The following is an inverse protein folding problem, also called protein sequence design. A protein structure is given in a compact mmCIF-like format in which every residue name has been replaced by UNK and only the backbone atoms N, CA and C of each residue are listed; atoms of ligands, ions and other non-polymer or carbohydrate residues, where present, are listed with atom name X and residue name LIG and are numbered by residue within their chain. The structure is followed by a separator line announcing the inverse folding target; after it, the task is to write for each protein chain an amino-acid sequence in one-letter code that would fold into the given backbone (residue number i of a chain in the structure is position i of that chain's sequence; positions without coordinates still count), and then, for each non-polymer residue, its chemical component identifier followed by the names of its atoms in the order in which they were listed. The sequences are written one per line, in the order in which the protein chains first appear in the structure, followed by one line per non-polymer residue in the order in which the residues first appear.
data_IF_817449864753
#
_entry.id   IF_817449864753
#
_cell.length_a   1.000
_cell.length_b   1.000
_cell.length_c   1.000
_cell.angle_alpha   90.00
_cell.angle_beta   90.00
_cell.angle_gamma   90.00
#
_symmetry.space_group_name_H-M   'P 1'
#
loop_
_entity.id
_entity.type
_entity.pdbx_description
1 polymer ?
#
# COMPACT_ATOMS: atom_id res chain seq x y z
N UNK A 1 -27.59 -40.28 -9.14
CA UNK A 1 -26.82 -39.77 -8.21
C UNK A 1 -26.81 -38.04 -8.31
N UNK A 2 -26.96 -36.79 -7.54
CA UNK A 2 -26.83 -35.39 -8.20
C UNK A 2 -25.35 -35.35 -7.48
N UNK A 3 -24.47 -34.46 -8.20
CA UNK A 3 -23.19 -33.56 -7.70
C UNK A 3 -23.98 -32.13 -7.11
N UNK A 4 -24.84 -32.12 -6.30
CA UNK A 4 -24.72 -31.02 -5.87
C UNK A 4 -24.19 -29.94 -5.38
N UNK A 5 -23.44 -30.73 -4.54
CA UNK A 5 -22.26 -30.36 -3.58
C UNK A 5 -20.97 -29.78 -3.40
N UNK A 6 -20.46 -30.04 -4.72
CA UNK A 6 -19.53 -29.89 -5.55
C UNK A 6 -19.45 -28.49 -5.51
N UNK A 7 -20.17 -27.79 -6.69
CA UNK A 7 -20.23 -26.34 -6.98
C UNK A 7 -20.26 -26.05 -5.60
N UNK A 8 -20.23 -25.73 -4.72
CA UNK A 8 -20.66 -24.93 -3.24
C UNK A 8 -19.34 -24.62 -2.44
N UNK A 9 -18.19 -26.33 -2.75
CA UNK A 9 -17.11 -25.78 -1.95
C UNK A 9 -16.64 -24.79 -2.71
N UNK A 10 -16.25 -25.18 -3.98
CA UNK A 10 -15.18 -23.83 -5.28
C UNK A 10 -15.49 -22.68 -4.69
N UNK A 11 -17.03 -22.37 -4.72
CA UNK A 11 -17.10 -20.63 -4.15
C UNK A 11 -16.99 -20.52 -3.30
N UNK A 12 -16.62 -20.88 -2.37
CA UNK A 12 -15.97 -20.31 -0.46
C UNK A 12 -14.40 -20.19 -0.46
N UNK A 13 -13.92 -21.11 -1.44
CA UNK A 13 -12.56 -21.04 -1.44
C UNK A 13 -11.62 -19.62 -2.71
N UNK A 14 -13.01 -18.78 -3.31
CA UNK A 14 -12.57 -17.83 -4.16
C UNK A 14 -12.62 -16.46 -3.14
N UNK A 15 -13.58 -16.33 -2.30
CA UNK A 15 -13.82 -15.28 -1.57
C UNK A 15 -12.88 -15.26 -0.54
N UNK A 16 -12.01 -16.32 0.08
CA UNK A 16 -10.63 -15.79 0.99
C UNK A 16 -9.33 -15.62 -0.12
N UNK A 17 -9.35 -15.48 -1.46
CA UNK A 17 -7.62 -15.06 -2.18
C UNK A 17 -8.42 -13.65 -2.54
N UNK A 18 -9.51 -12.57 -2.51
CA UNK A 18 -9.61 -11.66 -3.19
C UNK A 18 -9.04 -10.02 -2.17
N UNK A 19 -7.74 -10.13 -2.56
CA UNK A 19 -6.93 -9.05 -2.30
C UNK A 19 -7.38 -7.46 -2.65
N UNK A 20 -8.72 -7.63 -3.63
CA UNK A 20 -9.35 -6.15 -3.93
C UNK A 20 -9.97 -5.91 -3.41
N UNK A 21 -9.36 -5.43 -1.59
CA UNK A 21 -9.95 -4.53 -0.60
C UNK A 21 -9.13 -3.56 -0.32
N UNK A 22 -9.74 -2.16 0.16
CA UNK A 22 -9.09 -0.74 0.71
C UNK A 22 -8.02 -1.26 1.46
N UNK A 23 -7.92 -2.15 2.37
CA UNK A 23 -6.85 -2.62 3.54
C UNK A 23 -5.70 -3.25 2.95
N UNK A 24 -5.96 -4.58 1.81
CA UNK A 24 -5.22 -5.11 1.59
C UNK A 24 -4.08 -4.33 0.87
N UNK A 25 -4.93 -3.53 -0.33
CA UNK A 25 -4.59 -2.39 -0.98
C UNK A 25 -3.51 -1.71 -0.91
N UNK A 26 -3.68 -1.39 0.63
CA UNK A 26 -2.93 -0.19 1.25
C UNK A 26 -1.79 -1.08 2.27
N UNK A 27 -1.76 -2.35 2.88
CA UNK A 27 -0.83 -3.14 3.27
C UNK A 27 -0.12 -3.55 2.04
N UNK A 28 -0.28 -3.97 0.59
CA UNK A 28 0.14 -4.10 -0.21
C UNK A 28 1.14 -2.77 -0.81
N UNK A 29 0.75 -1.59 -0.56
CA UNK A 29 1.76 -0.14 -1.19
C UNK A 29 2.65 -0.07 0.20
N UNK A 30 2.02 -0.16 1.62
CA UNK A 30 2.99 -0.06 2.44
C UNK A 30 4.14 -1.07 2.55
N UNK A 31 4.10 -2.31 1.85
CA UNK A 31 5.09 -3.48 2.03
C UNK A 31 5.53 -3.11 1.02
N UNK A 32 5.25 -2.21 -0.58
CA UNK A 32 6.43 -2.14 -1.74
C UNK A 32 6.92 -0.73 -1.44
N UNK A 33 6.17 -0.19 -1.09
CA UNK A 33 6.75 1.54 -0.50
C UNK A 33 8.09 1.82 0.52
N UNK A 34 7.25 1.30 1.21
CA UNK A 34 8.16 1.69 2.48
C UNK A 34 9.32 0.57 3.01
N UNK A 35 8.70 -0.59 3.17
CA UNK A 35 9.18 -2.06 3.61
C UNK A 35 10.52 -2.62 2.44
N UNK A 36 9.77 -2.28 1.08
CA UNK A 36 11.12 -2.79 0.07
C UNK A 36 11.71 -1.86 -0.70
N UNK A 37 11.48 -0.40 -0.42
CA UNK A 37 11.28 0.81 -1.28
C UNK A 37 11.85 0.32 -2.59
N UNK A 38 10.21 -0.78 -3.37
CA UNK A 38 10.36 -1.00 -4.65
C UNK A 38 8.99 0.15 -4.96
N UNK A 39 9.52 1.46 -5.25
CA UNK A 39 8.78 2.33 -5.65
C UNK A 39 7.98 1.87 -7.58
N UNK A 40 8.42 0.95 -8.09
CA UNK A 40 7.64 0.42 -9.29
C UNK A 40 6.87 -0.24 -9.16
N UNK A 41 7.09 -1.31 -8.12
CA UNK A 41 6.04 -2.34 -7.74
C UNK A 41 4.83 -1.41 -6.50
N UNK A 42 5.14 -0.45 -5.78
CA UNK A 42 3.96 0.58 -5.62
C UNK A 42 3.54 1.78 -6.58
N UNK A 43 3.60 1.78 -7.86
CA UNK A 43 3.83 2.66 -8.36
C UNK A 43 2.12 2.24 -8.78
N UNK A 44 1.94 0.52 -9.37
CA UNK A 44 1.32 -0.11 -9.72
C UNK A 44 0.04 -0.12 -8.90
N UNK A 45 -0.26 0.24 -7.45
CA UNK A 45 -0.98 0.20 -6.55
C UNK A 45 -2.12 1.37 -6.49
N UNK A 46 -1.23 2.40 -7.20
CA UNK A 46 -1.93 3.80 -7.03
C UNK A 46 -2.78 4.08 -8.23
N UNK A 47 -3.36 5.57 -8.19
CA UNK A 47 -4.10 6.60 -9.12
C UNK A 47 -4.20 7.70 -8.86
N UNK A 48 -4.61 8.41 -9.62
CA UNK A 48 -4.50 9.95 -9.34
C UNK A 48 -3.04 10.67 -8.44
N UNK A 49 -3.60 11.56 -7.69
CA UNK A 49 -2.75 12.07 -6.98
C UNK A 49 -1.20 11.55 -6.54
N UNK A 50 -2.18 9.87 -5.97
CA UNK A 50 -0.96 9.27 -5.44
C UNK A 50 0.43 8.77 -6.64
N UNK A 51 -0.24 8.82 -7.73
CA UNK A 51 0.43 8.18 -9.13
C UNK A 51 1.84 9.37 -9.22
N UNK A 52 1.24 10.65 -9.58
CA UNK A 52 1.87 11.51 -9.82
C UNK A 52 2.64 12.16 -8.76
N UNK A 53 2.84 11.60 -7.75
CA UNK A 53 3.89 11.26 -6.29
C UNK A 53 4.39 10.89 -6.38
N UNK A 54 4.47 9.55 -6.59
CA UNK A 54 5.58 8.69 -6.83
C UNK A 54 6.37 8.24 -8.54
N UNK A 55 5.38 8.93 -9.36
CA UNK A 55 6.52 9.53 -10.65
C UNK A 55 7.25 10.26 -10.48
N UNK A 56 6.90 11.30 -9.70
CA UNK A 56 8.00 12.75 -9.25
C UNK A 56 9.13 12.55 -8.61
N UNK A 57 9.11 11.00 -7.54
CA UNK A 57 9.87 10.58 -6.85
C UNK A 57 10.64 9.76 -7.32
N UNK A 58 10.39 8.81 -8.57
CA UNK A 58 11.43 8.03 -8.91
C UNK A 58 11.69 8.52 -9.85
N UNK A 59 11.53 9.44 -10.50
CA UNK A 59 12.18 10.42 -11.63
C UNK A 59 13.61 11.58 -10.45
N UNK A 60 13.87 12.25 -9.67
CA UNK A 60 14.11 12.77 -8.44
C UNK A 60 15.05 11.59 -7.93
N UNK A 61 14.71 9.95 -7.79
CA UNK A 61 15.77 8.82 -7.40
C UNK A 61 16.60 8.68 -8.78
N UNK A 62 16.07 8.35 -9.94
CA UNK A 62 17.11 7.95 -10.97
C UNK A 62 18.11 9.17 -11.38
N UNK A 63 17.56 10.57 -10.75
CA UNK A 63 18.69 11.35 -11.28
C UNK A 63 20.30 10.92 -9.75
N UNK A 64 20.24 10.08 -8.75
CA UNK A 64 21.03 9.97 -7.94
C UNK A 64 21.37 8.63 -7.70
N UNK A 65 20.86 7.97 -8.22
CA UNK A 65 21.58 6.47 -8.29
C UNK A 65 22.14 6.30 -9.55
N UNK A 66 23.14 5.89 -9.26
CA UNK A 66 24.45 5.51 -10.58
C UNK A 66 24.39 4.07 -10.76
N UNK A 67 24.59 4.13 -11.58
CA UNK A 67 24.58 2.21 -12.14
C UNK A 67 25.83 1.21 -11.68
N UNK A 68 25.46 0.53 -10.76
CA UNK A 68 26.48 -0.43 -10.21
C UNK A 68 27.13 0.18 -8.22
N UNK A 69 26.21 1.53 -7.96
CA UNK A 69 26.52 1.40 -6.51
C UNK A 69 25.27 -0.17 -5.76
N UNK A 70 25.86 -0.82 -4.89
CA UNK A 70 25.19 -1.61 -3.82
C UNK A 70 23.91 -0.85 -3.58
N UNK A 71 22.52 -1.09 -3.36
CA UNK A 71 21.63 -0.80 -2.93
C UNK A 71 21.87 -0.91 -1.70
N UNK A 72 21.61 0.45 -0.45
CA UNK A 72 21.74 0.60 0.77
C UNK A 72 21.09 -0.22 1.49
N UNK A 73 22.05 -0.67 2.21
CA UNK A 73 20.73 -1.54 3.46
C UNK A 73 19.50 -1.14 3.80
N UNK A 74 18.37 -1.87 3.77
CA UNK A 74 17.28 -1.46 4.06
C UNK A 74 16.91 -1.42 5.85
N UNK A 75 16.81 -0.13 6.25
CA UNK A 75 16.66 -0.07 7.56
C UNK A 75 15.11 -1.51 7.95
N UNK A 76 14.92 -2.16 9.25
CA UNK A 76 14.05 -2.93 9.27
C UNK A 76 13.01 -1.72 9.82
N UNK A 77 11.98 -2.19 9.28
CA UNK A 77 10.57 -1.04 9.00
C UNK A 77 9.54 -2.18 10.00
N UNK A 78 8.59 -1.91 10.47
CA UNK A 78 7.37 -2.28 11.06
C UNK A 78 6.32 -1.02 11.31
N UNK A 79 5.17 -1.98 10.84
CA UNK A 79 4.43 -0.71 10.63
C UNK A 79 2.96 -1.54 11.60
N UNK A 80 1.81 -0.58 12.13
CA UNK A 80 0.71 -0.91 12.59
C UNK A 80 -0.20 0.29 12.37
N UNK A 81 -1.47 -0.25 12.11
CA UNK A 81 -2.82 0.69 11.40
C UNK A 81 -2.98 1.28 13.22
N UNK A 82 -3.13 2.32 12.82
CA UNK A 82 -3.83 3.32 14.24
C UNK A 82 -5.21 4.15 14.04
N UNK A 83 -5.72 4.09 12.89
CA UNK A 83 -6.76 4.13 12.76
C UNK A 83 -7.82 4.21 11.14
N UNK A 84 -8.84 3.71 11.17
CA UNK A 84 -9.57 3.69 9.45
C UNK A 84 -10.85 4.79 9.66
N UNK A 85 -11.02 5.04 8.81
CA UNK A 85 -12.47 6.01 8.04
C UNK A 85 -12.68 5.65 7.30
N UNK A 86 -14.00 5.35 7.07
CA UNK A 86 -14.57 5.92 5.56
C UNK A 86 -15.22 6.81 5.59
N UNK A 87 -15.06 7.84 4.37
CA UNK A 87 -15.92 8.93 4.24
C UNK A 87 -16.68 8.23 2.87
N UNK A 88 -17.94 8.65 2.67
CA UNK A 88 -18.69 8.08 1.79
C UNK A 88 -19.23 9.76 1.23
N UNK A 89 -18.42 10.10 0.68
CA UNK A 89 -18.73 12.33 0.89
C UNK A 89 -18.17 12.86 -0.45
N UNK A 90 -18.38 12.53 -1.36
CA UNK A 90 -18.68 13.25 -2.56
C UNK A 90 -18.83 12.83 -3.73
N UNK A 91 -19.89 13.08 -4.92
CA UNK A 91 -20.47 12.63 -6.23
C UNK A 91 -20.51 10.75 -6.23
N UNK A 92 -20.77 10.05 -4.86
CA UNK A 92 -20.82 8.39 -4.76
C UNK A 92 -19.69 7.78 -4.71
N UNK A 93 -18.27 8.73 -4.85
CA UNK A 93 -17.01 7.85 -4.41
C UNK A 93 -16.76 7.52 -2.88
N UNK A 94 -16.61 6.56 -3.03
CA UNK A 94 -16.55 5.34 -1.47
C UNK A 94 -14.77 5.59 -1.25
N UNK A 95 -14.45 6.85 -0.49
CA UNK A 95 -12.70 6.82 -0.05
C UNK A 95 -12.75 5.83 1.42
N UNK A 96 -11.55 5.35 1.59
CA UNK A 96 -11.13 4.59 2.92
C UNK A 96 -9.92 5.30 3.38
N UNK A 97 -9.64 5.72 4.09
CA UNK A 97 -8.35 6.64 4.87
C UNK A 97 -7.87 5.58 6.17
N UNK A 98 -7.45 5.10 5.95
CA UNK A 98 -5.85 4.46 6.75
C UNK A 98 -4.72 5.38 7.53
N UNK A 99 -4.94 5.06 8.71
CA UNK A 99 -3.80 5.93 9.64
C UNK A 99 -2.77 4.70 10.17
N UNK A 100 -1.52 5.00 9.49
CA UNK A 100 -0.34 4.08 9.93
C UNK A 100 0.42 4.71 11.30
N UNK A 101 1.59 3.61 12.20
CA UNK A 101 2.57 4.38 12.61
C UNK A 101 4.11 3.39 12.11
N UNK A 102 4.74 3.60 11.05
CA UNK A 102 6.05 2.49 10.77
C UNK A 102 6.95 3.07 11.95
N UNK A 103 7.62 1.93 12.55
CA UNK A 103 8.98 1.90 13.39
C UNK A 103 10.21 1.44 12.73
N UNK A 104 10.83 2.36 12.24
CA UNK A 104 11.90 2.35 11.66
C UNK A 104 13.29 2.31 12.71
N UNK A 105 13.77 1.01 12.46
CA UNK A 105 15.18 0.59 13.00
C UNK A 105 16.16 1.03 11.99
N UNK A 106 17.23 1.99 12.60
CA UNK A 106 18.42 1.89 11.74
C UNK A 106 19.72 1.12 12.15
N UNK A 107 20.74 0.90 11.49
CA UNK A 107 21.62 -0.13 11.70
C UNK A 107 22.30 -0.74 12.89
N UNK A 108 22.05 -1.42 13.26
CA UNK A 108 22.30 -1.87 14.94
C UNK A 108 21.33 -1.69 16.36
N UNK A 109 19.99 -1.54 16.27
CA UNK A 109 18.92 -1.32 16.85
C UNK A 109 19.12 0.03 17.82
N UNK A 110 20.19 0.70 17.42
CA UNK A 110 20.66 1.98 18.51
C UNK A 110 19.56 2.92 18.38
N UNK A 111 19.08 2.93 16.79
CA UNK A 111 18.00 4.35 16.92
C UNK A 111 16.54 3.79 16.58
N UNK A 112 15.35 4.21 17.12
CA UNK A 112 14.08 3.56 16.66
C UNK A 112 13.48 4.92 16.53
N UNK A 113 13.00 5.36 15.19
CA UNK A 113 11.90 6.30 14.81
C UNK A 113 10.84 6.08 14.65
N UNK A 114 9.82 6.80 14.73
CA UNK A 114 8.37 6.73 14.34
C UNK A 114 7.88 7.86 13.24
N UNK A 115 6.92 7.35 12.27
CA UNK A 115 6.58 8.09 11.32
C UNK A 115 4.97 7.89 11.40
N UNK A 116 3.83 9.20 11.36
CA UNK A 116 2.67 8.47 11.11
C UNK A 116 2.48 8.49 9.28
N UNK A 117 1.31 7.54 9.13
CA UNK A 117 1.42 7.90 7.35
C UNK A 117 -0.37 7.73 7.08
N UNK A 118 -0.84 8.49 6.56
CA UNK A 118 -1.82 8.62 6.28
C UNK A 118 -2.20 8.06 4.56
N UNK A 119 -3.06 7.11 4.11
CA UNK A 119 -3.19 6.97 3.32
C UNK A 119 -4.51 6.26 2.78
N UNK A 120 -5.19 7.51 1.33
CA UNK A 120 -6.49 7.12 1.54
C UNK A 120 -6.32 6.23 0.20
N UNK A 121 -7.49 5.44 0.01
CA UNK A 121 -8.06 4.61 -1.16
C UNK A 121 -9.59 4.75 -1.49
N UNK A 122 -9.47 4.92 -3.14
CA UNK A 122 -10.84 4.50 -3.60
C UNK A 122 -10.71 3.58 -4.50
N UNK A 123 -12.14 2.93 -5.22
CA UNK A 123 -12.61 1.98 -5.89
C UNK A 123 -13.04 2.28 -7.25
N UNK A 124 -11.89 2.26 -7.86
CA UNK A 124 -11.90 3.08 -9.30
C UNK A 124 -12.06 1.89 -10.11
N UNK A 125 -13.85 1.55 -11.00
CA UNK A 125 -13.51 0.55 -11.89
C UNK A 125 -13.95 -0.85 -11.39
N UNK A 126 -14.00 -0.73 -10.19
CA UNK A 126 -14.14 -2.18 -9.36
C UNK A 126 -12.73 -2.78 -8.53
N UNK A 127 -11.55 -1.83 -8.95
CA UNK A 127 -10.42 -2.26 -8.40
C UNK A 127 -10.21 -0.42 -7.24
N UNK A 128 -9.71 -1.60 -6.14
CA UNK A 128 -9.17 -0.22 -4.68
C UNK A 128 -7.92 -0.07 -5.36
N UNK A 129 -8.07 1.44 -5.51
CA UNK A 129 -6.09 1.76 -5.57
C UNK A 129 -5.99 2.79 -4.59
N UNK A 130 -4.50 2.94 -4.22
CA UNK A 130 -4.18 4.08 -3.49
C UNK A 130 -4.50 5.43 -3.87
N UNK A 131 -5.00 6.28 -3.78
CA UNK A 131 -5.43 7.53 -4.53
C UNK A 131 -4.88 9.22 -4.03
N UNK A 132 -3.96 8.95 -2.28
CA UNK A 132 -3.26 9.91 -1.84
C UNK A 132 -2.54 9.24 -0.71
N UNK A 133 -1.62 9.76 -0.36
CA UNK A 133 -0.56 9.48 1.01
C UNK A 133 0.02 10.42 1.53
N UNK A 134 0.19 10.57 2.55
CA UNK A 134 0.95 11.62 3.47
C UNK A 134 1.80 11.42 4.41
N UNK A 135 2.81 11.75 5.25
CA UNK A 135 3.19 11.58 6.09
C UNK A 135 3.72 13.02 7.37
N UNK A 136 3.18 12.39 8.59
CA UNK A 136 2.99 13.98 9.64
C UNK A 136 3.40 13.19 10.78
#
# INVERSE_FOLDING_TARGET
MKPRYAILTILLLVACLNRNTPQAVTEDFIYNYYKLANQEAALQLTSGLATEMLEAEIGRLQEVRAPGDPAPEMPKMEYKQTGKETSSEVENVTHVLFNYQLTIKNRGGKTTHTRKVVITTENIDGQWKVVNFDEY
#
